data_IF_750976438568
#
_entry.id   IF_750976438568
#
_cell.length_a   1.000
_cell.length_b   1.000
_cell.length_c   1.000
_cell.angle_alpha   90.00
_cell.angle_beta   90.00
_cell.angle_gamma   90.00
#
_symmetry.space_group_name_H-M   'P 1'
#
loop_
_entity.id
_entity.type
_entity.pdbx_description
1 polymer ?
#
# COMPACT_ATOMS: atom_id res chain seq x y z
N UNK A 1 -7.57 -23.66 -0.26
CA UNK A 1 -7.15 -23.09 0.17
C UNK A 1 -7.59 -21.36 0.32
N UNK A 2 -8.05 -20.96 1.26
CA UNK A 2 -8.85 -19.62 1.51
C UNK A 2 -7.23 -18.75 1.01
N UNK A 3 -7.47 -17.59 0.37
CA UNK A 3 -6.40 -16.56 -0.23
C UNK A 3 -6.18 -15.81 0.98
N UNK A 4 -4.84 -15.33 1.24
CA UNK A 4 -4.26 -14.10 1.92
C UNK A 4 -4.75 -12.99 1.25
N UNK A 5 -5.19 -12.42 2.65
CA UNK A 5 -5.81 -10.86 1.71
C UNK A 5 -4.86 -9.48 2.73
N UNK A 6 -5.20 -8.56 2.44
CA UNK A 6 -4.35 -7.07 3.22
C UNK A 6 -4.95 -7.06 4.54
N UNK A 7 -4.02 -7.33 5.73
CA UNK A 7 -4.40 -7.31 7.23
C UNK A 7 -4.84 -5.46 7.14
N UNK A 8 -3.89 -4.62 6.62
CA UNK A 8 -4.04 -3.16 6.87
C UNK A 8 -5.53 -2.61 6.08
N UNK A 9 -6.22 -2.04 5.99
CA UNK A 9 -6.60 -0.90 5.08
C UNK A 9 -5.90 0.25 5.09
N UNK A 10 -5.67 0.66 3.67
CA UNK A 10 -4.73 1.53 3.60
C UNK A 10 -5.52 2.55 2.50
N UNK A 11 -5.17 3.81 2.21
CA UNK A 11 -5.63 4.53 1.45
C UNK A 11 -5.22 4.45 0.50
N UNK A 12 -6.51 4.21 -0.92
CA UNK A 12 -5.88 4.01 -2.22
C UNK A 12 -6.20 2.59 -2.63
N UNK A 13 -6.16 1.37 -1.40
CA UNK A 13 -6.17 -0.06 -1.65
C UNK A 13 -6.75 -0.40 -2.52
N UNK A 14 -5.68 -1.17 -3.63
CA UNK A 14 -5.78 -1.22 -5.13
C UNK A 14 -7.12 -2.93 -5.39
N UNK A 15 -7.37 -3.73 -3.96
CA UNK A 15 -8.68 -4.78 -4.37
C UNK A 15 -9.48 -4.81 -5.05
N UNK A 16 -10.14 -3.67 -5.17
CA UNK A 16 -11.32 -3.14 -6.07
C UNK A 16 -10.73 -2.95 -7.53
N UNK A 17 -9.68 -2.69 -7.79
CA UNK A 17 -8.82 -2.48 -9.15
C UNK A 17 -8.26 -3.57 -9.65
N UNK A 18 -7.77 -4.65 -8.66
CA UNK A 18 -7.49 -6.33 -9.34
C UNK A 18 -7.91 -6.66 -10.37
N UNK A 19 -9.28 -6.82 -10.64
CA UNK A 19 -10.02 -7.06 -12.11
C UNK A 19 -9.22 -6.66 -13.40
N UNK A 20 -8.81 -5.41 -13.05
CA UNK A 20 -8.58 -4.13 -14.34
C UNK A 20 -6.79 -4.51 -14.20
N UNK A 21 -6.32 -4.37 -13.13
CA UNK A 21 -4.69 -4.63 -13.01
C UNK A 21 -4.42 -5.95 -13.73
N UNK A 22 -5.12 -7.24 -13.13
CA UNK A 22 -4.63 -8.66 -13.98
C UNK A 22 -4.56 -8.62 -15.44
N UNK A 23 -5.00 -7.85 -16.41
CA UNK A 23 -5.12 -7.56 -17.85
C UNK A 23 -3.96 -7.00 -17.95
N UNK A 24 -3.12 -6.26 -17.41
CA UNK A 24 -1.71 -6.00 -17.07
C UNK A 24 -0.70 -6.38 -16.17
N UNK A 25 -0.76 -7.94 -16.00
CA UNK A 25 0.12 -8.47 -15.69
C UNK A 25 0.88 -9.30 -16.43
N UNK A 26 2.62 -8.90 -17.01
CA UNK A 26 3.25 -9.71 -17.72
C UNK A 26 2.58 -11.35 -17.48
N UNK A 27 2.85 -11.65 -18.83
CA UNK A 27 2.85 -13.45 -19.09
C UNK A 27 3.84 -13.89 -18.18
N UNK A 28 4.87 -13.66 -18.12
CA UNK A 28 5.88 -13.98 -17.42
C UNK A 28 7.04 -13.02 -16.86
N UNK A 29 7.80 -12.89 -15.79
CA UNK A 29 8.77 -11.50 -15.40
C UNK A 29 9.71 -12.76 -14.14
N UNK A 30 11.14 -12.36 -14.12
CA UNK A 30 12.12 -12.61 -12.98
C UNK A 30 11.52 -12.24 -11.75
N UNK A 31 11.58 -11.06 -11.45
CA UNK A 31 11.24 -10.84 -10.29
C UNK A 31 10.05 -9.66 -9.81
N UNK A 32 9.84 -10.02 -8.90
CA UNK A 32 8.68 -8.52 -8.48
C UNK A 32 9.19 -7.33 -7.77
N UNK A 33 8.57 -6.51 -8.10
CA UNK A 33 9.06 -5.36 -6.84
C UNK A 33 7.49 -4.36 -7.35
N UNK A 34 7.64 -3.71 -5.84
CA UNK A 34 6.27 -2.96 -5.17
C UNK A 34 7.02 -2.09 -4.49
N UNK A 35 7.37 -1.06 -4.86
CA UNK A 35 8.33 0.17 -3.93
C UNK A 35 7.02 1.10 -3.09
N UNK A 36 6.28 0.95 -3.27
CA UNK A 36 5.05 1.95 -2.57
C UNK A 36 3.91 0.37 -2.03
N UNK A 37 4.20 -0.30 -1.25
CA UNK A 37 3.74 -1.54 -0.87
C UNK A 37 2.33 -1.48 -0.05
N UNK A 38 2.28 -0.57 0.77
CA UNK A 38 0.79 0.16 1.63
C UNK A 38 0.17 -0.96 1.84
N UNK A 39 -0.63 -1.88 1.62
CA UNK A 39 -1.56 -3.11 2.18
C UNK A 39 -1.22 -4.06 0.99
N UNK A 40 -0.15 -3.82 0.45
CA UNK A 40 0.03 -5.10 -0.45
C UNK A 40 -0.91 -5.91 -1.16
N UNK A 41 -1.61 -5.36 -1.59
CA UNK A 41 -2.68 -5.96 -2.29
C UNK A 41 -2.27 -6.68 -3.76
N UNK A 42 -1.43 -6.29 -4.63
CA UNK A 42 -1.02 -6.45 -5.77
C UNK A 42 -0.05 -8.16 -5.27
N UNK A 43 0.88 -7.95 -4.56
CA UNK A 43 2.07 -8.96 -4.16
C UNK A 43 0.49 -10.02 -3.71
N UNK A 44 -0.20 -9.94 -2.46
CA UNK A 44 -0.91 -10.97 -2.74
C UNK A 44 -1.75 -11.63 -3.74
N UNK A 45 -2.55 -10.72 -4.45
CA UNK A 45 -3.18 -11.30 -5.70
C UNK A 45 -1.78 -11.85 -6.57
N UNK A 46 -0.73 -11.64 -6.69
CA UNK A 46 0.06 -12.60 -7.66
C UNK A 46 0.51 -13.39 -6.68
N UNK A 47 1.04 -13.51 -5.21
CA UNK A 47 0.71 -14.98 -4.13
C UNK A 47 0.15 -15.72 -4.59
N UNK A 48 -1.58 -15.50 -4.36
CA UNK A 48 -2.52 -16.44 -4.27
C UNK A 48 -2.90 -17.09 -5.57
N UNK A 49 -2.22 -16.35 -6.79
CA UNK A 49 -2.15 -16.61 -8.12
C UNK A 49 -1.45 -17.72 -8.35
N UNK A 50 -0.67 -18.11 -7.53
CA UNK A 50 1.24 -18.78 -7.79
C UNK A 50 1.95 -18.18 -8.95
N UNK A 51 1.99 -16.74 -9.25
CA UNK A 51 2.53 -15.96 -9.60
C UNK A 51 3.71 -15.48 -9.49
N UNK A 52 4.12 -15.71 -7.82
CA UNK A 52 5.47 -15.42 -7.84
C UNK A 52 6.33 -16.44 -7.28
N UNK A 53 5.83 -17.98 -7.54
CA UNK A 53 6.66 -19.60 -7.23
C UNK A 53 8.07 -19.17 -7.52
N UNK A 54 8.52 -19.40 -7.31
CA UNK A 54 10.40 -19.35 -7.59
C UNK A 54 10.89 -18.13 -8.05
N UNK A 55 10.46 -17.04 -7.44
CA UNK A 55 10.68 -15.62 -8.21
C UNK A 55 11.25 -14.83 -7.06
N UNK A 56 12.05 -13.75 -7.22
CA UNK A 56 12.40 -12.74 -6.06
C UNK A 56 11.31 -11.78 -6.02
N UNK A 57 11.42 -11.43 -4.90
CA UNK A 57 9.81 -10.55 -4.41
C UNK A 57 10.86 -9.33 -3.44
N UNK A 58 10.65 -8.42 -4.24
CA UNK A 58 10.84 -6.76 -3.19
C UNK A 58 9.87 -6.05 -2.83
N UNK A 59 9.22 -5.95 -1.92
CA UNK A 59 8.68 -5.07 -1.15
C UNK A 59 9.17 -4.27 -0.67
N UNK A 60 9.08 -2.67 -0.73
CA UNK A 60 9.28 -1.73 0.12
C UNK A 60 8.07 -0.60 0.08
N UNK A 61 8.16 0.10 1.25
CA UNK A 61 7.53 1.59 1.54
C UNK A 61 8.56 2.68 2.18
N UNK A 62 8.22 3.84 2.13
CA UNK A 62 8.69 4.98 2.77
C UNK A 62 8.60 4.93 4.34
N UNK A 63 6.95 3.86 4.77
CA UNK A 63 6.63 4.25 5.68
C UNK A 63 7.23 2.84 6.92
N UNK A 64 7.85 3.49 7.71
CA UNK A 64 8.49 2.61 8.95
C UNK A 64 7.29 1.58 9.70
N UNK A 65 6.48 1.96 9.99
CA UNK A 65 5.28 1.84 10.20
C UNK A 65 4.64 0.19 9.84
N UNK A 66 4.30 0.52 8.39
CA UNK A 66 3.99 -0.88 7.04
C UNK A 66 5.26 -1.73 7.18
N UNK A 67 5.95 -1.49 6.85
CA UNK A 67 7.33 -2.24 6.86
C UNK A 67 7.87 -2.72 8.48
N UNK A 68 7.88 -2.75 9.44
CA UNK A 68 7.52 -3.02 10.44
C UNK A 68 6.62 -4.25 10.58
N UNK A 69 5.48 -3.64 10.89
CA UNK A 69 4.43 -4.23 10.83
C UNK A 69 3.98 -5.52 10.14
N UNK A 70 4.84 -5.78 8.56
CA UNK A 70 4.91 -6.97 8.27
C UNK A 70 6.07 -7.91 8.10
N UNK A 71 7.42 -7.02 8.51
CA UNK A 71 8.61 -7.80 9.47
C UNK A 71 7.67 -8.28 10.61
N UNK A 72 7.28 -7.77 11.41
CA UNK A 72 6.96 -8.92 12.71
C UNK A 72 5.90 -9.77 12.84
N UNK A 73 4.58 -9.77 11.71
CA UNK A 73 3.88 -10.42 10.95
C UNK A 73 4.57 -11.67 10.52
N UNK A 74 5.27 -11.34 9.53
CA UNK A 74 6.30 -13.12 8.96
C UNK A 74 6.98 -13.25 10.30
N UNK A 75 7.47 -12.67 10.79
CA UNK A 75 8.57 -13.36 11.97
C UNK A 75 7.71 -13.75 13.06
N UNK A 76 6.82 -13.25 13.93
CA UNK A 76 6.09 -13.73 15.12
C UNK A 76 4.41 -13.57 15.05
N UNK A 77 4.23 -14.04 14.16
CA UNK A 77 2.66 -13.76 14.17
C UNK A 77 1.96 -14.16 15.34
N UNK A 78 2.19 -15.14 15.52
CA UNK A 78 1.31 -15.68 17.15
C UNK A 78 1.45 -14.57 17.90
N UNK A 79 2.59 -14.14 18.49
CA UNK A 79 3.03 -12.93 19.59
C UNK A 79 1.85 -12.06 18.83
N UNK A 80 1.65 -12.14 17.48
CA UNK A 80 0.63 -10.74 16.85
C UNK A 80 -0.45 -11.39 17.24
N UNK A 81 -0.82 -12.25 17.21
CA UNK A 81 -2.53 -12.92 17.29
C UNK A 81 -2.63 -12.77 18.78
N UNK A 82 -1.92 -13.00 19.40
CA UNK A 82 -2.02 -13.23 21.03
C UNK A 82 -2.44 -11.42 21.42
N UNK A 83 -1.58 -10.96 21.41
CA UNK A 83 -1.50 -8.95 21.53
C UNK A 83 -3.30 -8.34 20.92
N UNK A 84 -3.17 -8.81 19.75
CA UNK A 84 -4.50 -8.69 19.04
C UNK A 84 -5.70 -9.38 19.38
N UNK A 85 -5.62 -10.15 19.97
CA UNK A 85 -6.78 -10.97 20.83
C UNK A 85 -7.52 -10.11 22.35
N UNK A 86 -6.05 -9.68 22.76
CA UNK A 86 -6.27 -8.60 24.28
C UNK A 86 -6.81 -7.50 23.72
N UNK A 87 -6.86 -7.04 22.41
CA UNK A 87 -7.20 -5.50 22.09
C UNK A 87 -8.40 -5.93 21.40
N UNK A 88 -8.77 -6.86 20.86
CA UNK A 88 -10.07 -7.14 20.57
C UNK A 88 -10.90 -7.21 21.52
N UNK A 89 -10.52 -8.16 22.66
CA UNK A 89 -11.57 -8.18 23.99
C UNK A 89 -11.64 -7.13 24.79
N UNK A 90 -10.46 -6.00 25.21
CA UNK A 90 -11.16 -4.83 25.43
C UNK A 90 -11.94 -3.71 24.68
N UNK A 91 -11.19 -4.00 23.69
CA UNK A 91 -12.32 -3.10 22.38
C UNK A 91 -14.06 -3.95 22.92
N UNK A 92 -14.16 -5.30 23.23
CA UNK A 92 -15.91 -5.22 23.13
C UNK A 92 -16.29 -4.97 24.35
N UNK A 93 -15.66 -4.54 25.44
CA UNK A 93 -15.80 -3.92 26.73
C UNK A 93 -15.80 -2.94 26.40
N UNK A 94 -15.08 -1.78 26.33
CA UNK A 94 -15.02 -0.21 26.19
C UNK A 94 -14.71 0.42 25.09
N UNK A 95 -14.74 -0.10 23.86
CA UNK A 95 -15.24 0.51 22.86
C UNK A 95 -14.00 1.83 22.17
N UNK A 96 -14.65 2.93 22.08
CA UNK A 96 -13.32 4.34 21.94
C UNK A 96 -12.62 4.69 23.07
N UNK A 97 -13.49 4.09 24.11
CA UNK A 97 -12.40 3.80 25.52
C UNK A 97 -10.90 3.98 24.93
N UNK A 98 -11.11 2.56 25.00
CA UNK A 98 -9.59 1.36 24.95
C UNK A 98 -9.23 2.27 23.44
N UNK A 99 -9.72 2.05 22.42
CA UNK A 99 -9.15 3.00 21.23
C UNK A 99 -8.81 4.48 21.66
N UNK A 100 -8.85 5.09 22.51
CA UNK A 100 -8.10 6.46 22.43
C UNK A 100 -6.90 6.13 23.72
N UNK A 101 -7.23 4.88 24.52
CA UNK A 101 -6.06 4.37 25.82
C UNK A 101 -4.52 3.95 24.90
N UNK A 102 -5.12 3.28 23.72
CA UNK A 102 -4.28 2.78 22.99
C UNK A 102 -3.92 3.69 22.34
N UNK A 103 -4.39 4.60 21.43
CA UNK A 103 -3.71 5.56 20.40
C UNK A 103 -2.66 6.56 21.51
N UNK A 104 -3.29 6.47 22.32
CA UNK A 104 -2.52 8.16 23.09
C UNK A 104 -1.45 7.54 24.05
N UNK A 105 -1.93 6.04 25.01
CA UNK A 105 -1.46 6.09 26.12
C UNK A 105 0.01 5.30 25.81
N UNK A 106 -0.33 4.31 24.31
CA UNK A 106 0.40 3.26 24.25
C UNK A 106 1.27 3.45 23.24
N UNK A 107 0.50 3.15 21.64
CA UNK A 107 1.11 3.28 20.49
C UNK A 107 2.11 4.16 20.37
N UNK A 108 1.74 5.85 20.83
CA UNK A 108 1.85 7.02 20.20
C UNK A 108 3.41 6.78 21.14
N UNK A 109 3.59 6.57 22.34
CA UNK A 109 3.85 6.77 23.52
C UNK A 109 5.78 5.56 23.14
N UNK A 110 5.50 4.15 22.41
CA UNK A 110 6.26 3.27 21.53
C UNK A 110 6.85 3.74 20.75
N UNK A 111 5.68 3.78 19.72
CA UNK A 111 6.03 4.94 18.11
C UNK A 111 7.47 5.61 18.26
N UNK A 112 7.36 6.72 19.32
CA UNK A 112 8.30 7.23 19.49
C UNK A 112 9.75 6.96 19.83
N UNK A 113 9.63 6.22 21.03
CA UNK A 113 10.37 6.02 21.52
C UNK A 113 11.66 4.91 20.82
N UNK A 114 10.80 3.99 19.61
CA UNK A 114 11.84 3.15 18.48
C UNK A 114 11.96 4.58 17.25
N UNK A 115 11.26 5.14 17.51
CA UNK A 115 12.24 6.22 15.83
C UNK A 115 11.20 5.41 14.86
N UNK A 116 11.83 6.27 13.90
CA UNK A 116 10.91 5.43 12.57
C UNK A 116 12.09 4.38 12.33
N UNK A 117 12.61 3.48 12.87
CA UNK A 117 13.39 2.03 11.94
C UNK A 117 12.18 0.88 12.20
N UNK A 118 12.23 0.53 11.56
CA UNK A 118 11.07 -0.88 11.29
C UNK A 118 11.69 -2.12 11.90
N UNK A 119 12.65 -1.77 12.35
CA UNK A 119 13.65 -3.17 13.04
C UNK A 119 13.38 -3.39 14.56
N UNK A 120 13.13 -1.96 14.95
CA UNK A 120 12.87 -1.89 16.74
C UNK A 120 10.95 -2.21 16.67
N UNK A 121 10.24 -2.69 15.15
CA UNK A 121 8.89 -2.63 15.77
C UNK A 121 9.09 -3.96 16.69
N UNK A 122 7.94 -4.36 17.54
CA UNK A 122 7.52 -5.48 18.21
C UNK A 122 6.32 -6.22 17.90
N UNK A 123 5.69 -7.24 18.37
CA UNK A 123 4.55 -7.84 18.29
C UNK A 123 3.40 -6.73 18.78
N UNK A 124 3.67 -6.58 19.96
CA UNK A 124 2.57 -5.39 20.68
C UNK A 124 2.50 -3.86 19.64
N UNK A 125 3.29 -3.32 19.08
CA UNK A 125 3.08 -2.72 18.30
C UNK A 125 2.70 -2.60 17.22
N UNK A 126 2.73 -3.67 16.42
CA UNK A 126 2.09 -4.59 15.20
C UNK A 126 0.67 -5.03 15.37
N UNK A 127 0.56 -5.21 16.62
CA UNK A 127 -0.77 -5.60 17.39
C UNK A 127 -1.71 -3.98 16.92
N UNK A 128 -1.18 -3.26 17.64
CA UNK A 128 -1.72 -1.89 18.06
C UNK A 128 -1.87 -1.24 16.61
N UNK A 129 -0.99 -1.30 16.03
CA UNK A 129 -1.14 -0.43 14.38
C UNK A 129 -2.34 -1.39 14.00
N UNK A 130 -2.57 -2.36 13.79
CA UNK A 130 -3.89 -3.29 12.81
C UNK A 130 -5.19 -2.85 13.93
N UNK A 131 -5.05 -2.82 15.30
CA UNK A 131 -6.29 -2.56 15.81
C UNK A 131 -6.60 -1.11 15.53
N UNK A 132 -5.92 -0.54 15.72
CA UNK A 132 -6.23 1.12 15.50
C UNK A 132 -6.54 1.41 14.11
N UNK A 133 -5.57 0.93 12.61
CA UNK A 133 -6.17 0.93 11.63
C UNK A 133 -7.43 0.53 11.36
N UNK A 134 -7.87 -0.43 11.78
CA UNK A 134 -9.48 -1.53 12.29
C UNK A 134 -10.47 -0.56 12.55
N UNK A 135 -10.44 -0.04 13.76
CA UNK A 135 -11.53 0.57 14.67
C UNK A 135 -11.00 1.77 14.59
N UNK A 136 -9.81 2.34 13.66
CA UNK A 136 -10.09 3.75 13.50
C UNK A 136 -10.87 4.47 12.29
N UNK A 137 -11.23 5.70 12.41
CA UNK A 137 -12.33 6.14 11.10
C UNK A 137 -11.80 6.33 9.64
N UNK A 138 -12.52 5.08 9.12
CA UNK A 138 -12.14 4.49 7.50
C UNK A 138 -10.97 3.85 6.99
N UNK A 139 -10.54 3.72 8.03
CA UNK A 139 -9.31 3.10 8.74
C UNK A 139 -8.01 3.46 7.97
N UNK A 140 -7.94 4.83 8.14
CA UNK A 140 -6.87 6.00 8.25
C UNK A 140 -6.13 5.30 8.77
N UNK A 141 -4.66 5.56 7.78
CA UNK A 141 -2.79 6.17 8.68
C UNK A 141 -2.96 7.38 8.63
N UNK A 142 -3.22 8.33 9.77
CA UNK A 142 -2.24 9.46 9.54
C UNK A 142 -1.85 10.22 10.93
N UNK A 143 -0.56 10.95 10.26
CA UNK A 143 -0.10 11.55 11.57
C UNK A 143 -0.22 13.01 11.68
N UNK A 144 0.17 13.30 12.95
CA UNK A 144 0.24 14.76 13.04
C UNK A 144 1.90 15.59 12.77
N UNK A 145 1.67 17.07 12.55
CA UNK A 145 3.32 17.43 12.45
C UNK A 145 4.41 16.55 13.50
N UNK A 146 3.70 16.22 15.04
CA UNK A 146 4.60 16.08 15.85
C UNK A 146 4.74 14.16 15.62
N UNK A 147 4.64 13.53 14.52
CA UNK A 147 4.56 12.19 13.95
C UNK A 147 3.41 11.79 14.78
N UNK A 148 3.07 11.65 15.64
CA UNK A 148 2.08 11.42 16.44
C UNK A 148 0.43 11.18 15.59
N UNK A 149 0.04 9.71 15.69
CA UNK A 149 -0.95 9.27 14.92
C UNK A 149 -2.02 9.22 15.38
N UNK A 150 -2.62 10.31 14.57
CA UNK A 150 -4.57 11.08 15.23
C UNK A 150 -5.79 10.49 14.38
N UNK A 151 -5.81 9.53 13.89
CA UNK A 151 -6.93 9.01 13.41
C UNK A 151 -7.97 9.00 14.68
N UNK A 152 -9.33 9.54 14.22
CA UNK A 152 -10.29 9.55 15.45
C UNK A 152 -10.65 7.50 15.39
N UNK A 153 -11.46 7.17 16.54
CA UNK A 153 -12.42 6.30 16.51
C UNK A 153 -13.09 6.11 15.48
N UNK A 154 -13.31 4.82 15.06
CA UNK A 154 -14.62 4.92 13.88
C UNK A 154 -15.91 3.94 14.63
N UNK A 155 -16.92 4.38 13.53
CA UNK A 155 -18.08 3.77 13.77
C UNK A 155 -18.33 2.62 13.00
N UNK A 156 -18.32 1.13 13.74
CA UNK A 156 -18.32 0.23 12.89
C UNK A 156 -19.83 -0.66 13.37
N UNK A 157 -20.57 -1.29 12.56
CA UNK A 157 -21.91 -2.14 12.85
C UNK A 157 -21.31 -3.52 13.64
N UNK A 158 -20.50 -4.31 12.72
CA UNK A 158 -19.65 -5.09 13.30
C UNK A 158 -18.51 -5.18 12.32
N UNK A 159 -17.16 -5.38 13.54
CA UNK A 159 -15.85 -5.53 13.02
C UNK A 159 -14.91 -6.77 13.75
N UNK A 160 -14.54 -7.38 12.48
CA UNK A 160 -13.58 -8.37 13.09
C UNK A 160 -11.79 -7.67 13.30
N UNK A 161 -11.76 -7.67 14.32
CA UNK A 161 -10.34 -7.25 15.17
C UNK A 161 -9.33 -8.34 14.68
N UNK A 162 -9.34 -9.52 15.27
CA UNK A 162 -8.44 -9.99 15.10
C UNK A 162 -8.76 -11.31 13.86
N UNK A 163 -8.62 -11.55 12.87
CA UNK A 163 -8.13 -12.42 11.82
C UNK A 163 -7.06 -13.68 11.69
N UNK A 164 -7.32 -14.01 12.84
CA UNK A 164 -5.71 -14.96 13.52
C UNK A 164 -5.89 -16.27 11.96
N UNK A 165 -6.32 -16.11 11.27
CA UNK A 165 -6.15 -17.38 9.89
C UNK A 165 -5.48 -16.44 8.99
N UNK A 166 -6.24 -15.44 8.73
CA UNK A 166 -5.79 -14.37 7.91
C UNK A 166 -4.11 -13.98 7.85
N UNK A 167 -4.08 -13.15 9.17
CA UNK A 167 -2.69 -13.19 9.45
C UNK A 167 -1.76 -14.80 9.27
N UNK A 168 -1.80 -15.55 9.90
CA UNK A 168 -1.14 -16.50 9.54
C UNK A 168 -0.44 -17.01 7.70
N UNK A 169 -1.61 -16.80 7.04
CA UNK A 169 -1.64 -16.80 5.24
C UNK A 169 -0.51 -15.53 5.03
N UNK A 170 -0.97 -14.33 5.68
CA UNK A 170 0.04 -13.32 5.28
C UNK A 170 1.34 -13.82 5.77
N UNK A 171 1.71 -14.27 7.12
CA UNK A 171 2.88 -14.39 7.15
C UNK A 171 3.51 -15.56 6.23
N UNK A 172 2.78 -16.84 5.69
CA UNK A 172 3.74 -17.71 5.34
C UNK A 172 4.06 -16.74 3.69
N UNK A 173 3.45 -16.01 3.16
CA UNK A 173 3.04 -15.04 2.39
C UNK A 173 4.38 -14.60 2.11
N UNK A 174 4.62 -13.72 3.28
CA UNK A 174 6.04 -12.77 3.40
C UNK A 174 7.18 -13.64 3.96
N UNK A 175 7.30 -14.91 4.80
CA UNK A 175 8.27 -15.29 4.87
C UNK A 175 8.73 -16.73 3.55
N UNK A 176 8.25 -16.67 2.28
CA UNK A 176 8.64 -17.31 1.08
C UNK A 176 10.05 -16.78 1.06
N UNK A 177 10.73 -17.42 0.48
CA UNK A 177 12.38 -17.36 0.67
C UNK A 177 11.99 -16.29 -1.45
N UNK A 178 13.03 -15.50 -1.55
CA UNK A 178 12.83 -14.79 -2.24
C UNK A 178 12.73 -13.56 -1.54
N UNK A 179 11.54 -13.65 -0.67
CA UNK A 179 10.65 -11.84 -0.47
C UNK A 179 11.33 -11.51 0.88
N UNK A 180 11.77 -9.96 0.04
CA UNK A 180 12.11 -8.82 1.00
C UNK A 180 11.34 -8.05 1.32
N UNK A 181 11.64 -7.14 2.47
CA UNK A 181 10.46 -6.10 3.12
C UNK A 181 11.61 -5.23 3.53
N UNK A 182 11.68 -4.06 3.03
CA UNK A 182 12.45 -2.71 3.27
C UNK A 182 12.06 -1.52 3.51
N UNK A 183 12.22 -0.70 4.47
CA UNK A 183 12.00 0.47 4.65
C UNK A 183 13.02 1.46 3.42
N UNK A 184 12.20 2.27 2.48
CA UNK A 184 12.86 2.43 0.88
C UNK A 184 12.62 3.37 0.06
N UNK A 185 13.07 4.30 -0.28
CA UNK A 185 12.48 5.23 -1.04
C UNK A 185 12.13 4.25 -2.76
N UNK A 186 11.42 4.94 -3.22
CA UNK A 186 11.62 4.35 -4.59
C UNK A 186 12.51 4.67 -5.95
N UNK A 187 13.02 5.65 -5.42
CA UNK A 187 13.89 5.64 -6.48
C UNK A 187 15.14 4.93 -6.27
N UNK A 188 15.51 4.28 -4.83
CA UNK A 188 16.50 4.06 -4.11
C UNK A 188 16.02 1.97 -4.53
N UNK A 189 14.44 1.77 -4.43
CA UNK A 189 14.13 0.74 -4.77
C UNK A 189 14.03 0.19 -5.97
N UNK A 190 14.53 0.87 -7.05
CA UNK A 190 14.38 1.28 -8.42
C UNK A 190 15.86 0.73 -9.23
N UNK A 191 16.65 1.06 -8.10
CA UNK A 191 18.24 1.64 -8.96
C UNK A 191 18.53 0.88 -9.83
N UNK A 192 18.44 -0.99 -9.48
CA UNK A 192 18.88 -2.07 -10.21
C UNK A 192 17.85 -2.52 -11.19
N UNK A 193 16.44 -2.20 -11.01
CA UNK A 193 15.55 -2.45 -12.02
C UNK A 193 15.78 -2.55 -13.35
N UNK A 194 15.24 -3.78 -13.98
CA UNK A 194 15.81 -4.09 -15.21
C UNK A 194 15.09 -4.40 -16.39
N UNK A 195 15.60 -5.49 -16.88
CA UNK A 195 15.27 -6.25 -18.08
C UNK A 195 14.44 -7.38 -17.61
N UNK A 196 13.19 -7.71 -17.86
CA UNK A 196 12.41 -8.87 -17.40
C UNK A 196 11.71 -8.67 -16.21
N UNK A 197 12.16 -7.80 -15.17
CA UNK A 197 11.54 -7.33 -13.85
C UNK A 197 9.59 -6.64 -13.92
N UNK A 198 9.16 -7.32 -13.14
CA UNK A 198 7.60 -6.49 -13.08
C UNK A 198 7.67 -5.74 -11.56
N UNK A 199 7.57 -4.56 -12.26
CA UNK A 199 7.32 -3.56 -11.45
C UNK A 199 6.11 -2.80 -11.42
N UNK A 200 5.44 -2.90 -9.94
CA UNK A 200 4.40 -2.53 -9.78
C UNK A 200 4.39 -1.28 -8.85
N UNK A 201 3.41 0.03 -9.42
CA UNK A 201 3.88 1.27 -8.72
C UNK A 201 2.14 2.13 -8.16
N UNK A 202 2.33 2.21 -6.72
CA UNK A 202 0.66 2.91 -6.77
C UNK A 202 1.29 3.77 -5.76
N UNK A 203 2.01 5.59 -6.32
CA UNK A 203 2.65 6.53 -5.55
C UNK A 203 1.06 6.94 -5.22
N UNK A 204 1.53 7.70 -4.02
CA UNK A 204 0.49 9.01 -3.95
C UNK A 204 0.02 9.68 -4.63
N UNK A 205 -1.68 9.86 -4.82
CA UNK A 205 -1.78 10.15 -6.17
C UNK A 205 -2.19 11.75 -6.19
N UNK A 206 -1.76 12.56 -7.26
CA UNK A 206 -1.67 13.96 -7.82
C UNK A 206 -3.90 14.62 -7.12
N UNK A 207 -3.69 14.83 -6.56
CA UNK A 207 -4.78 15.78 -6.61
C UNK A 207 -5.20 16.34 -7.85
N UNK A 208 -7.03 15.49 -7.75
CA UNK A 208 -7.13 16.52 -9.06
C UNK A 208 -7.82 17.90 -9.07
N UNK A 209 -7.99 18.72 -8.11
CA UNK A 209 -8.38 19.55 -7.67
C UNK A 209 -7.74 20.84 -6.89
N UNK A 210 -8.05 21.89 -7.16
CA UNK A 210 -6.63 23.14 -6.18
C UNK A 210 -7.31 22.78 -4.26
N UNK A 211 -8.84 22.82 -4.59
CA UNK A 211 -8.68 22.52 -2.90
C UNK A 211 -8.18 20.76 -2.21
N UNK A 212 -7.87 20.30 -3.21
CA UNK A 212 -7.50 18.88 -2.38
C UNK A 212 -6.10 18.89 -2.31
N UNK A 213 -5.28 20.29 -3.24
CA UNK A 213 -3.78 19.89 -2.90
C UNK A 213 -3.57 20.30 -1.51
N UNK A 214 -4.02 21.50 -1.17
CA UNK A 214 -4.06 22.35 0.02
C UNK A 214 -4.03 20.79 1.33
N UNK A 215 -4.56 19.51 0.96
CA UNK A 215 -5.12 18.78 2.36
C UNK A 215 -3.56 17.00 1.74
N UNK A 216 -3.43 17.15 0.82
CA UNK A 216 -2.88 15.94 0.70
C UNK A 216 -0.94 16.85 0.36
N UNK A 217 -0.44 18.03 0.09
CA UNK A 217 0.68 18.13 -0.34
C UNK A 217 1.58 18.52 1.14
N UNK A 218 1.15 18.63 2.10
CA UNK A 218 1.42 18.62 3.62
C UNK A 218 1.93 17.19 4.40
N UNK A 219 0.66 16.40 3.86
CA UNK A 219 1.04 15.36 4.93
C UNK A 219 2.09 14.15 4.28
N UNK A 220 2.74 14.00 3.16
CA UNK A 220 3.20 12.66 2.49
C UNK A 220 4.64 12.74 1.79
N UNK A 221 4.97 14.66 1.50
CA UNK A 221 6.04 14.72 1.17
C UNK A 221 5.98 14.33 -0.37
N UNK A 222 5.33 13.76 -1.27
CA UNK A 222 5.06 13.19 -2.73
C UNK A 222 4.18 14.53 -3.44
N UNK A 223 4.56 15.41 -4.39
CA UNK A 223 3.99 16.72 -4.72
C UNK A 223 4.92 16.24 -6.25
N UNK A 224 4.48 17.62 -6.71
CA UNK A 224 5.09 17.37 -8.35
C UNK A 224 6.80 17.19 -8.65
N UNK A 225 7.06 17.25 -7.95
CA UNK A 225 8.73 17.16 -7.99
C UNK A 225 8.80 15.84 -8.10
N UNK A 226 8.19 14.99 -7.15
CA UNK A 226 7.97 13.65 -7.05
C UNK A 226 7.57 13.01 -8.31
N UNK A 227 6.51 13.14 -8.60
CA UNK A 227 5.49 12.83 -9.53
C UNK A 227 6.84 12.67 -11.14
N UNK A 228 7.13 14.02 -11.20
CA UNK A 228 8.42 14.32 -12.76
C UNK A 228 9.59 13.18 -12.62
N UNK A 229 9.86 12.91 -11.23
CA UNK A 229 11.40 12.43 -11.02
C UNK A 229 10.62 10.58 -11.00
N UNK A 230 9.29 9.85 -10.73
CA UNK A 230 8.63 8.69 -11.03
C UNK A 230 8.27 8.91 -12.16
N UNK A 231 7.97 9.79 -13.28
CA UNK A 231 7.84 9.74 -14.70
C UNK A 231 9.24 9.28 -15.25
N UNK A 232 10.31 9.64 -14.78
CA UNK A 232 11.77 9.52 -15.39
C UNK A 232 12.51 8.83 -15.11
N UNK A 233 12.24 7.71 -13.76
CA UNK A 233 12.39 6.63 -13.22
C UNK A 233 11.97 5.60 -14.30
N UNK A 234 10.62 5.80 -14.60
CA UNK A 234 9.14 4.70 -15.06
C UNK A 234 9.57 4.62 -16.71
N UNK A 235 10.06 5.62 -17.58
CA UNK A 235 10.93 5.91 -19.12
C UNK A 235 12.15 5.04 -18.81
N UNK A 236 12.74 5.45 -18.04
CA UNK A 236 13.85 4.33 -17.84
C UNK A 236 13.64 3.14 -18.01
N UNK A 237 13.09 3.04 -16.99
CA UNK A 237 12.84 1.17 -16.74
C UNK A 237 12.23 0.92 -17.59
N UNK A 238 11.31 1.31 -18.41
CA UNK A 238 10.71 0.67 -20.00
C UNK A 238 11.69 0.64 -20.88
N UNK A 239 12.14 1.91 -21.09
CA UNK A 239 13.47 1.66 -22.14
C UNK A 239 14.45 0.35 -21.36
N UNK A 240 15.25 -0.01 -20.25
CA UNK A 240 15.62 -0.90 -19.88
C UNK A 240 14.76 -2.54 -20.02
N UNK A 241 13.42 -2.27 -20.89
CA UNK A 241 13.17 -3.77 -20.72
C UNK A 241 12.01 -4.08 -19.52
N UNK A 242 12.10 -3.76 -18.20
CA UNK A 242 11.16 -3.58 -17.48
C UNK A 242 9.69 -3.59 -17.84
N UNK A 243 9.22 -4.78 -17.09
CA UNK A 243 7.32 -4.35 -17.48
C UNK A 243 6.72 -3.75 -16.42
N UNK A 244 6.58 -2.25 -16.44
CA UNK A 244 5.94 -1.62 -15.98
C UNK A 244 4.45 -1.45 -15.44
N UNK A 245 3.70 -1.37 -14.18
CA UNK A 245 2.48 -1.15 -14.58
C UNK A 245 2.64 -0.16 -13.33
N UNK A 246 1.96 1.29 -13.68
CA UNK A 246 1.58 2.28 -12.79
C UNK A 246 -0.39 2.59 -12.15
N UNK A 247 -0.53 2.87 -11.04
CA UNK A 247 -1.52 3.63 -11.25
C UNK A 247 -1.46 5.02 -10.75
N UNK A 248 -2.86 5.73 -11.46
CA UNK A 248 -2.42 7.09 -10.59
C UNK A 248 -3.56 7.63 -11.05
N UNK A 249 -4.09 9.34 -10.44
CA UNK A 249 -5.27 9.73 -10.70
C UNK A 249 -5.24 10.27 -12.16
N UNK A 250 -6.65 10.76 -12.38
CA UNK A 250 -6.44 11.49 -13.88
C UNK A 250 -6.36 13.02 -13.74
N UNK A 251 -5.55 13.57 -12.50
CA UNK A 251 -5.08 15.04 -12.70
C UNK A 251 -4.36 15.33 -13.82
N UNK A 252 -4.87 16.50 -14.28
CA UNK A 252 -4.02 17.28 -15.42
C UNK A 252 -2.82 17.27 -15.30
N UNK A 253 -2.05 16.98 -14.37
CA UNK A 253 -0.65 16.53 -13.98
C UNK A 253 -0.02 15.13 -14.61
N UNK A 254 -0.96 14.42 -13.89
CA UNK A 254 -0.69 12.87 -14.79
C UNK A 254 -0.61 13.05 -16.14
N UNK A 255 -1.75 13.22 -16.77
CA UNK A 255 -1.78 13.59 -17.96
C UNK A 255 -1.02 14.39 -18.84
N UNK A 256 -0.55 15.29 -18.27
CA UNK A 256 0.79 15.93 -18.86
C UNK A 256 2.21 14.90 -18.96
N UNK A 257 2.34 14.37 -18.25
CA UNK A 257 3.66 13.61 -17.61
C UNK A 257 3.07 12.18 -18.51
N UNK A 258 1.81 11.45 -18.52
CA UNK A 258 2.31 10.30 -18.92
C UNK A 258 1.59 10.42 -20.22
N UNK A 259 0.20 10.70 -20.64
CA UNK A 259 -1.04 10.65 -21.53
C UNK A 259 -0.61 11.68 -23.03
N UNK A 260 0.04 12.53 -22.89
CA UNK A 260 0.38 13.83 -23.79
C UNK A 260 1.95 13.60 -23.94
N UNK A 261 2.67 12.83 -22.84
CA UNK A 261 4.24 12.52 -23.43
C UNK A 261 4.49 11.95 -24.33
N UNK A 262 5.76 12.92 -25.08
CA UNK A 262 5.96 12.00 -26.31
C UNK A 262 7.22 10.82 -26.12
N UNK A 263 7.55 11.26 -24.53
CA UNK A 263 9.04 10.93 -24.19
C UNK A 263 8.43 9.23 -23.60
N UNK A 264 7.60 9.20 -22.92
CA UNK A 264 6.19 7.99 -22.36
C UNK A 264 6.21 7.52 -23.55
N UNK A 265 5.40 7.64 -24.45
CA UNK A 265 5.09 6.83 -25.63
C UNK A 265 6.31 6.44 -26.54
N UNK A 266 7.32 7.20 -26.64
CA UNK A 266 8.42 6.62 -26.98
C UNK A 266 9.10 5.69 -26.24
N UNK A 267 8.81 5.30 -24.93
CA UNK A 267 9.55 4.29 -24.20
C UNK A 267 8.29 3.18 -23.99
N UNK A 268 7.19 2.75 -24.86
CA UNK A 268 6.44 2.42 -25.46
C UNK A 268 4.97 2.34 -24.14
N UNK A 269 5.06 3.31 -23.37
CA UNK A 269 3.67 3.45 -22.36
C UNK A 269 3.06 3.95 -22.83
N UNK A 270 1.71 3.65 -22.22
CA UNK A 270 0.36 3.88 -22.47
C UNK A 270 -0.35 4.06 -21.41
N UNK A 271 -1.27 5.27 -21.53
CA UNK A 271 -2.29 5.57 -19.92
C UNK A 271 -3.80 5.57 -20.72
N UNK A 272 -3.93 4.17 -20.02
CA UNK A 272 -5.20 4.02 -20.59
C UNK A 272 -6.46 4.43 -19.14
N UNK A 273 -7.24 5.13 -18.98
CA UNK A 273 -8.41 5.23 -17.58
C UNK A 273 -9.41 4.09 -17.82
N UNK A 274 -9.62 4.12 -16.28
CA UNK A 274 -10.00 2.79 -15.78
C UNK A 274 -11.12 3.34 -14.87
N UNK A 275 -12.69 2.50 -14.64
CA UNK A 275 -13.45 2.94 -13.46
C UNK A 275 -12.67 2.04 -12.66
N UNK A 276 -12.64 3.08 -11.57
CA UNK A 276 -12.29 2.41 -9.87
C UNK A 276 -13.34 2.65 -8.77
N UNK A 277 -13.59 2.01 -8.22
CA UNK A 277 -14.88 2.06 -6.94
C UNK A 277 -14.49 2.77 -5.88
N UNK A 278 -14.24 4.12 -5.32
CA UNK A 278 -13.29 4.77 -4.27
C UNK A 278 -14.62 3.69 -2.96
N UNK A 279 -14.07 2.85 -2.09
CA UNK A 279 -14.54 2.87 -0.81
C UNK A 279 -14.38 3.42 0.50
N UNK A 280 -13.20 4.39 0.37
CA UNK A 280 -13.26 5.21 1.28
C UNK A 280 -13.02 7.20 0.87
N UNK A 281 -13.98 7.94 1.08
CA UNK A 281 -14.30 8.98 0.94
C UNK A 281 -14.92 9.70 2.14
N UNK A 282 -14.59 10.49 2.92
CA UNK A 282 -15.09 11.38 4.24
C UNK A 282 -16.55 11.75 4.04
N UNK A 283 -16.86 11.64 3.24
CA UNK A 283 -18.57 11.98 2.54
C UNK A 283 -18.81 11.70 1.86
N UNK A 284 -19.99 10.45 2.39
CA UNK A 284 -21.21 9.51 1.94
C UNK A 284 -21.46 9.73 0.92
N UNK A 285 -21.83 10.84 0.28
CA UNK A 285 -22.37 11.51 -1.23
C UNK A 285 -21.43 10.85 -2.54
N UNK A 286 -19.85 11.34 -1.87
CA UNK A 286 -19.20 11.62 -3.29
C UNK A 286 -18.22 9.87 -3.25
N UNK A 287 -19.37 8.36 -2.46
CA UNK A 287 -18.63 7.79 -2.99
C UNK A 287 -19.04 7.08 -4.30
N UNK A 288 -18.23 7.30 -5.39
CA UNK A 288 -18.97 7.16 -6.87
C UNK A 288 -17.93 6.43 -7.75
N UNK A 289 -17.93 5.66 -8.61
CA UNK A 289 -17.28 5.40 -9.39
C UNK A 289 -16.34 6.32 -9.81
N UNK A 290 -14.85 6.49 -9.93
CA UNK A 290 -13.64 6.99 -10.28
C UNK A 290 -13.05 6.90 -11.18
N UNK A 291 -12.57 7.83 -11.83
CA UNK A 291 -11.63 7.04 -12.97
C UNK A 291 -10.08 7.23 -12.88
N UNK A 292 -9.51 6.38 -13.08
CA UNK A 292 -7.94 6.55 -12.48
C UNK A 292 -7.28 6.11 -13.60
N UNK A 293 -6.13 6.46 -14.26
CA UNK A 293 -4.95 6.20 -15.05
C UNK A 293 -4.48 4.45 -14.29
N UNK A 294 -4.53 3.41 -15.47
CA UNK A 294 -3.44 2.58 -15.58
C UNK A 294 -2.15 3.06 -16.71
N UNK A 295 -1.00 3.17 -16.16
CA UNK A 295 0.30 3.81 -17.11
C UNK A 295 0.78 2.03 -17.07
N UNK A 296 1.47 1.63 -18.46
CA UNK A 296 1.87 0.51 -18.72
C UNK A 296 2.64 0.40 -20.06
N UNK A 297 3.72 -0.57 -20.22
CA UNK A 297 4.04 -0.73 -21.50
C UNK A 297 3.99 -2.70 -21.77
N UNK A 298 2.91 -3.03 -20.84
CA UNK A 298 2.16 -4.33 -20.79
C UNK A 298 0.87 -4.41 -21.77
N UNK A 299 1.18 -5.01 -22.91
CA UNK A 299 -0.19 -5.33 -23.45
C UNK A 299 -1.23 -6.14 -22.73
N UNK A 300 -2.64 -5.61 -23.02
CA UNK A 300 -3.69 -6.39 -22.20
C UNK A 300 -3.38 -7.80 -22.08
N UNK A 301 -3.87 -8.37 -21.79
CA UNK A 301 -4.37 -10.07 -22.32
C UNK A 301 -5.71 -9.74 -22.28
N UNK A 302 -6.07 -10.73 -23.73
CA UNK A 302 -7.37 -10.27 -24.13
C UNK A 302 -8.25 -11.33 -23.15
N UNK A 303 -9.57 -10.92 -22.53
CA UNK A 303 -10.45 -12.58 -21.62
C UNK A 303 -10.61 -13.17 -22.40
#
# INVERSE_FOLDING_TARGET
VTAARPILKWAGGKRQLLPQLRRYYPASFSRYIEPFVGSGAVFLDLHNSGRLDDRLVRLSDINADVIGCYQVVRDDVEAVIGYLRELEHGHLSRGSEQFYEVRDGRFNAQRRAQGADARAYTPELAAMLIYLNRTGYNGLFRVNSQGAFNVPAGRHASLTICDADNLRRLSLALARPGVTLEVRRFDDALSDAGRGDFVYLDPPYAPVSQTAQFTSYTASGFGTREQAQLQALVIALARRGAHVLLSNSVAPEIRRLYADSVEARRAGLRATTVLARRAINSRAARRGAVLEYLITNVQPTVP
#
